data_IF_486622198875
#
_entry.id   IF_486622198875
#
_cell.length_a   1.000
_cell.length_b   1.000
_cell.length_c   1.000
_cell.angle_alpha   90.00
_cell.angle_beta   90.00
_cell.angle_gamma   90.00
#
_symmetry.space_group_name_H-M   'P 1'
#
loop_
_entity.id
_entity.type
_entity.pdbx_description
1 polymer ?
#
# COMPACT_ATOMS: atom_id res chain seq x y z
N UNK A 1 -33.32 -15.96 11.17
CA UNK A 1 -32.57 -16.95 12.73
C UNK A 1 -31.12 -17.46 12.08
N UNK A 2 -30.03 -16.46 12.37
CA UNK A 2 -28.32 -16.90 11.89
C UNK A 2 -27.97 -18.08 12.61
N UNK A 3 -27.71 -19.35 11.74
CA UNK A 3 -27.40 -20.34 12.90
C UNK A 3 -26.01 -19.43 14.05
N UNK A 4 -25.78 -19.96 14.84
CA UNK A 4 -24.81 -19.64 16.40
C UNK A 4 -23.90 -20.15 14.97
N UNK A 5 -22.71 -19.49 14.64
CA UNK A 5 -21.20 -19.66 13.97
C UNK A 5 -20.47 -20.28 14.67
N UNK A 6 -20.36 -21.58 14.92
CA UNK A 6 -19.03 -22.16 15.18
C UNK A 6 -17.38 -22.03 14.59
N UNK A 7 -17.00 -21.05 15.62
CA UNK A 7 -15.77 -20.59 15.87
C UNK A 7 -14.39 -21.50 15.81
N UNK A 8 -13.96 -22.45 15.18
CA UNK A 8 -12.92 -23.08 15.29
C UNK A 8 -12.45 -22.79 16.79
N UNK A 9 -12.64 -23.87 18.02
CA UNK A 9 -12.14 -24.24 19.07
C UNK A 9 -10.78 -24.08 19.02
N UNK A 10 -9.73 -22.71 19.37
CA UNK A 10 -7.88 -23.26 19.19
C UNK A 10 -8.13 -23.23 20.58
N UNK A 11 -6.62 -24.66 20.46
CA UNK A 11 -5.83 -24.98 21.70
C UNK A 11 -5.35 -23.52 22.38
N UNK A 12 -4.93 -23.25 23.56
CA UNK A 12 -3.92 -22.28 24.15
C UNK A 12 -2.61 -22.72 23.74
N UNK A 13 -2.12 -23.28 23.47
CA UNK A 13 -1.03 -23.84 22.63
C UNK A 13 -0.82 -22.80 21.09
N UNK A 14 -2.14 -23.63 20.30
CA UNK A 14 -1.95 -23.07 19.12
C UNK A 14 -2.49 -21.38 19.27
N UNK A 15 -3.11 -20.59 20.05
CA UNK A 15 -3.19 -19.39 19.94
C UNK A 15 -1.76 -18.80 20.20
N UNK A 16 -1.34 -18.99 21.32
CA UNK A 16 0.39 -18.59 21.53
C UNK A 16 1.13 -18.73 20.34
N UNK A 17 1.22 -19.99 19.41
CA UNK A 17 1.68 -19.92 18.31
C UNK A 17 1.75 -19.23 17.01
N UNK A 18 0.29 -19.46 17.10
CA UNK A 18 0.01 -18.81 16.50
C UNK A 18 0.31 -16.76 16.40
N UNK A 19 -0.05 -16.31 17.58
CA UNK A 19 0.32 -15.47 18.00
C UNK A 19 1.58 -14.94 17.91
N UNK A 20 2.75 -15.42 17.74
CA UNK A 20 4.15 -15.37 17.74
C UNK A 20 4.45 -15.23 16.05
N UNK A 21 3.65 -16.15 15.44
CA UNK A 21 3.88 -16.22 13.72
C UNK A 21 3.40 -14.56 13.48
N UNK A 22 2.25 -14.31 13.43
CA UNK A 22 1.34 -13.49 13.01
C UNK A 22 2.02 -11.57 13.25
N UNK A 23 2.07 -11.80 14.39
CA UNK A 23 2.84 -10.93 15.50
C UNK A 23 4.63 -10.39 14.74
N UNK A 24 4.78 -11.11 14.62
CA UNK A 24 6.70 -11.16 13.83
C UNK A 24 6.09 -10.82 12.66
N UNK A 25 5.48 -11.10 11.68
CA UNK A 25 5.44 -11.14 10.81
C UNK A 25 4.81 -9.36 10.21
N UNK A 26 3.81 -9.02 11.26
CA UNK A 26 3.20 -7.82 10.98
C UNK A 26 4.10 -6.72 11.27
N UNK A 27 5.15 -6.46 11.89
CA UNK A 27 6.00 -5.93 12.36
C UNK A 27 7.19 -5.95 12.15
N UNK A 28 7.51 -7.01 11.28
CA UNK A 28 8.18 -7.28 9.80
C UNK A 28 7.64 -6.61 8.86
N UNK A 29 6.54 -6.17 8.44
CA UNK A 29 6.19 -5.35 7.33
C UNK A 29 5.62 -4.30 7.75
N UNK A 30 5.30 -4.08 9.10
CA UNK A 30 5.75 -2.30 9.61
C UNK A 30 6.92 -2.20 9.51
N UNK A 31 8.06 -2.74 10.04
CA UNK A 31 9.71 -2.36 9.86
C UNK A 31 9.61 -1.96 8.11
N UNK A 32 9.60 -2.73 7.24
CA UNK A 32 9.72 -2.50 5.61
C UNK A 32 9.10 -1.69 5.51
N UNK A 33 7.72 -0.68 6.00
CA UNK A 33 6.99 0.20 5.50
C UNK A 33 7.86 1.53 6.04
N UNK A 34 8.66 1.55 7.01
CA UNK A 34 9.71 2.56 7.19
C UNK A 34 11.01 2.67 6.17
N UNK A 35 11.18 1.53 6.05
CA UNK A 35 12.47 1.27 4.23
C UNK A 35 11.83 2.00 3.40
N UNK A 36 10.73 2.04 3.31
CA UNK A 36 9.70 2.38 2.17
C UNK A 36 9.77 4.06 1.87
N UNK A 37 9.27 4.76 2.87
CA UNK A 37 8.93 6.02 3.09
C UNK A 37 9.94 7.00 3.56
N UNK A 38 11.55 6.65 4.27
CA UNK A 38 12.34 7.13 4.48
C UNK A 38 12.79 8.34 3.33
N UNK A 39 12.45 8.04 2.26
CA UNK A 39 13.63 8.90 1.23
C UNK A 39 12.56 10.42 1.27
N UNK A 40 11.35 10.49 1.34
CA UNK A 40 10.75 11.41 1.90
C UNK A 40 10.93 12.34 2.89
N UNK A 41 11.42 12.12 3.71
CA UNK A 41 12.34 12.60 4.68
C UNK A 41 13.60 13.23 4.77
N UNK A 42 14.31 12.11 3.94
CA UNK A 42 15.61 12.75 3.07
C UNK A 42 15.58 13.60 2.00
N UNK A 43 14.27 13.93 1.63
CA UNK A 43 14.25 14.85 -0.12
C UNK A 43 14.91 16.13 -0.10
N UNK A 44 14.63 16.66 1.17
CA UNK A 44 15.13 18.49 1.31
C UNK A 44 16.65 18.08 1.52
N UNK A 45 17.09 17.22 3.19
CA UNK A 45 18.48 16.93 2.85
C UNK A 45 19.50 16.69 1.40
N UNK A 46 18.89 15.91 1.00
CA UNK A 46 19.63 15.57 0.26
C UNK A 46 20.15 16.10 -1.13
N UNK A 47 18.83 17.19 -1.64
CA UNK A 47 18.78 18.54 -2.85
C UNK A 47 19.74 19.27 -2.22
N UNK A 48 19.66 19.92 -0.83
CA UNK A 48 20.92 20.55 0.22
C UNK A 48 22.29 20.14 -0.06
N UNK A 49 22.07 18.56 -0.35
CA UNK A 49 23.70 18.42 0.39
C UNK A 49 24.61 18.14 -1.52
N UNK A 50 23.71 17.89 -2.87
CA UNK A 50 24.55 17.93 -3.73
C UNK A 50 23.92 18.78 -5.15
N UNK A 51 22.78 19.61 -4.43
CA UNK A 51 22.50 20.65 -4.97
C UNK A 51 21.58 20.20 -6.62
N UNK A 52 21.05 19.25 -5.64
CA UNK A 52 19.43 18.39 -6.50
C UNK A 52 18.45 19.27 -6.58
N UNK A 53 17.69 19.59 -7.56
CA UNK A 53 16.52 20.35 -8.12
C UNK A 53 15.54 18.95 -7.93
N UNK A 54 14.10 19.41 -7.99
CA UNK A 54 12.96 18.70 -7.58
C UNK A 54 12.67 17.57 -8.73
N UNK A 55 13.06 17.68 -9.80
CA UNK A 55 13.09 17.18 -10.86
C UNK A 55 13.95 15.63 -10.65
N UNK A 56 14.95 15.57 -10.16
CA UNK A 56 16.33 15.05 -9.66
C UNK A 56 16.05 13.96 -8.77
N UNK A 57 15.68 14.59 -7.59
CA UNK A 57 15.08 13.63 -6.60
C UNK A 57 13.47 12.87 -7.43
N UNK A 58 12.84 13.43 -8.28
CA UNK A 58 11.45 12.87 -8.45
C UNK A 58 12.12 11.81 -9.41
N UNK A 59 13.07 11.96 -10.30
CA UNK A 59 13.45 10.72 -11.16
C UNK A 59 14.11 9.32 -9.98
N UNK A 60 14.60 9.38 -8.95
CA UNK A 60 14.71 8.37 -8.41
C UNK A 60 13.39 7.64 -7.47
N UNK A 61 11.91 8.59 -7.13
CA UNK A 61 10.97 8.13 -6.82
C UNK A 61 10.10 7.48 -8.10
N UNK A 62 10.45 8.04 -8.81
CA UNK A 62 9.56 7.46 -9.91
C UNK A 62 9.73 6.41 -10.49
N UNK A 63 11.42 6.16 -10.28
CA UNK A 63 12.14 4.69 -10.68
C UNK A 63 11.57 3.89 -9.60
N UNK A 64 11.37 4.16 -8.38
CA UNK A 64 11.10 2.89 -7.22
C UNK A 64 9.78 2.36 -7.44
N UNK A 65 9.07 3.43 -7.61
CA UNK A 65 7.41 3.27 -7.65
C UNK A 65 7.22 2.74 -8.67
N UNK A 66 7.63 2.60 -10.14
CA UNK A 66 7.49 2.01 -11.01
C UNK A 66 8.14 0.59 -10.95
N UNK A 67 9.12 0.43 -10.57
CA UNK A 67 9.46 -1.05 -10.71
C UNK A 67 9.10 -1.89 -9.45
N UNK A 68 8.55 -1.13 -8.61
CA UNK A 68 7.47 -1.36 -7.50
C UNK A 68 6.38 -2.25 -8.10
N UNK A 69 5.36 -1.34 -8.74
CA UNK A 69 3.99 -1.64 -9.54
C UNK A 69 4.22 -2.57 -10.73
N UNK A 70 5.39 -2.86 -11.23
CA UNK A 70 5.63 -3.95 -12.21
C UNK A 70 6.18 -5.00 -11.59
N UNK A 71 6.55 -5.25 -10.52
CA UNK A 71 7.37 -6.71 -9.54
C UNK A 71 6.25 -7.00 -9.08
N UNK A 72 5.05 -6.26 -8.21
CA UNK A 72 4.16 -6.76 -7.65
C UNK A 72 3.38 -7.65 -8.54
N UNK A 73 3.06 -7.71 -9.47
CA UNK A 73 2.77 -8.28 -10.58
C UNK A 73 3.46 -9.68 -11.37
N UNK A 74 4.56 -9.50 -10.77
CA UNK A 74 5.57 -10.79 -11.44
C UNK A 74 5.93 -11.30 -9.93
N UNK A 75 6.21 -11.04 -9.02
CA UNK A 75 6.49 -11.54 -7.56
C UNK A 75 5.33 -12.52 -6.93
N UNK A 76 4.39 -11.95 -6.93
CA UNK A 76 3.45 -13.12 -6.39
C UNK A 76 3.21 -14.55 -7.20
N UNK A 77 3.45 -15.17 -8.38
CA UNK A 77 3.58 -16.18 -9.07
C UNK A 77 4.57 -16.91 -7.96
N UNK A 78 5.69 -15.88 -7.88
CA UNK A 78 7.47 -16.26 -7.26
C UNK A 78 6.72 -16.63 -5.79
N UNK A 79 6.16 -15.97 -5.06
CA UNK A 79 6.14 -15.97 -3.79
C UNK A 79 4.90 -17.40 -3.46
N UNK A 80 4.41 -17.66 -4.10
CA UNK A 80 2.91 -18.82 -4.15
C UNK A 80 4.37 -20.13 -4.12
N UNK A 81 5.29 -19.93 -5.40
CA UNK A 81 5.83 -21.01 -5.33
C UNK A 81 7.16 -21.22 -4.58
N UNK A 82 7.75 -20.36 -3.39
CA UNK A 82 8.60 -20.40 -2.77
C UNK A 82 8.05 -20.81 -1.33
N UNK A 83 6.96 -19.88 -1.08
CA UNK A 83 6.51 -19.96 0.43
C UNK A 83 6.47 -18.83 0.72
N UNK A 84 5.39 -18.28 1.45
CA UNK A 84 5.19 -16.86 2.02
C UNK A 84 6.37 -16.26 3.22
N UNK A 85 6.93 -17.48 4.03
CA UNK A 85 8.30 -17.27 5.15
C UNK A 85 9.40 -16.46 4.21
N UNK A 86 9.57 -17.63 2.76
CA UNK A 86 11.18 -17.64 2.18
C UNK A 86 10.44 -16.11 1.25
N UNK A 87 9.61 -15.77 0.48
CA UNK A 87 9.63 -14.64 0.42
C UNK A 87 9.61 -13.33 1.18
N UNK A 88 8.99 -13.46 2.29
CA UNK A 88 9.30 -11.68 3.44
C UNK A 88 10.85 -11.66 4.06
N UNK A 89 11.08 -13.47 3.95
CA UNK A 89 13.08 -13.02 4.27
C UNK A 89 14.28 -12.45 2.72
N UNK A 90 13.54 -13.05 1.94
CA UNK A 90 13.86 -11.96 0.53
C UNK A 90 13.95 -10.82 0.59
N UNK A 91 12.49 -10.45 0.57
CA UNK A 91 11.69 -8.77 0.75
C UNK A 91 12.87 -8.42 1.77
N UNK A 92 12.39 -8.47 2.90
CA UNK A 92 13.18 -7.75 4.48
C UNK A 92 14.67 -7.94 4.33
N UNK A 93 15.94 -8.49 3.74
CA UNK A 93 16.89 -8.47 4.04
C UNK A 93 17.13 -8.17 2.63
N UNK A 94 16.75 -8.32 1.35
CA UNK A 94 17.08 -7.37 0.06
C UNK A 94 16.70 -6.16 0.47
N UNK A 95 15.71 -5.42 0.89
CA UNK A 95 15.06 -4.08 1.52
C UNK A 95 16.28 -3.46 2.69
N UNK A 96 17.10 -4.50 3.46
CA UNK A 96 18.31 -3.90 4.40
C UNK A 96 19.70 -3.73 3.26
N UNK A 97 19.81 -4.32 2.41
CA UNK A 97 20.87 -4.15 1.55
C UNK A 97 20.49 -2.85 0.93
N UNK A 98 19.39 -2.85 0.91
CA UNK A 98 18.98 -1.94 -0.54
C UNK A 98 19.36 -0.48 0.39
N UNK A 99 18.40 -0.60 1.25
CA UNK A 99 18.46 1.11 2.24
C UNK A 99 20.04 0.79 2.40
N UNK A 100 20.35 -0.04 3.41
CA UNK A 100 22.04 0.42 3.74
C UNK A 100 23.17 0.99 2.58
N UNK A 101 22.70 0.64 1.37
CA UNK A 101 23.59 0.65 0.08
C UNK A 101 22.75 2.56 -0.39
N UNK A 102 21.87 2.75 -0.32
CA UNK A 102 21.37 4.33 -0.36
C UNK A 102 22.30 5.12 0.81
N UNK A 103 21.79 4.89 1.65
CA UNK A 103 22.87 5.43 2.88
C UNK A 103 24.17 5.50 2.58
N UNK A 104 24.99 4.69 1.90
CA UNK A 104 26.47 4.45 1.48
C UNK A 104 26.32 5.61 0.81
N UNK A 105 25.33 5.74 -0.40
CA UNK A 105 25.91 6.75 -1.06
C UNK A 105 26.35 7.62 -1.29
N UNK A 106 26.25 8.57 0.13
CA UNK A 106 26.78 9.89 0.57
C UNK A 106 28.62 9.50 0.64
N UNK A 107 28.81 7.88 0.53
CA UNK A 107 30.52 8.06 0.29
C UNK A 107 31.15 7.65 -1.19
N UNK A 108 29.96 7.72 -1.97
CA UNK A 108 30.31 7.44 -3.53
C UNK A 108 30.72 8.58 -4.33
N UNK A 109 31.77 9.44 -3.48
CA UNK A 109 32.35 10.47 -4.19
C UNK A 109 32.91 10.53 -5.82
N UNK A 110 33.33 9.37 -5.87
CA UNK A 110 33.85 9.42 -7.36
C UNK A 110 33.07 9.62 -8.52
N UNK A 111 31.39 9.53 -8.30
CA UNK A 111 30.33 9.62 -9.42
C UNK A 111 30.39 11.10 -9.32
N UNK A 112 31.06 12.06 -8.89
CA UNK A 112 30.29 13.06 -8.74
C UNK A 112 29.60 13.76 -8.23
N UNK A 113 28.26 15.06 -8.69
CA UNK A 113 26.97 15.17 -7.96
C UNK A 113 26.19 15.09 -9.15
N UNK A 114 26.85 14.87 -10.58
CA UNK A 114 25.79 14.73 -11.37
C UNK A 114 24.85 13.42 -12.27
N UNK A 115 24.77 12.82 -13.55
CA UNK A 115 23.89 12.13 -13.76
C UNK A 115 24.30 10.62 -13.10
N UNK A 116 25.46 10.66 -13.06
CA UNK A 116 25.94 9.17 -12.36
C UNK A 116 25.47 9.04 -11.19
N UNK A 117 25.64 9.93 -10.27
CA UNK A 117 25.14 9.83 -9.02
C UNK A 117 23.42 9.67 -8.57
N UNK A 118 22.96 10.11 -9.44
CA UNK A 118 21.59 10.40 -9.28
C UNK A 118 21.06 8.61 -10.52
N UNK A 119 21.57 8.10 -11.23
CA UNK A 119 21.23 6.58 -11.35
C UNK A 119 21.17 6.32 -10.58
N UNK A 120 22.73 5.95 -9.91
CA UNK A 120 22.59 5.05 -8.45
C UNK A 120 22.04 5.48 -7.92
N UNK A 121 21.90 6.38 -7.49
CA UNK A 121 20.49 6.76 -6.26
C UNK A 121 18.82 5.62 -7.04
N UNK A 122 18.15 6.53 -8.18
CA UNK A 122 17.73 5.48 -8.46
C UNK A 122 17.56 4.15 -8.56
N UNK A 123 18.56 3.41 -9.16
CA UNK A 123 18.93 2.46 -9.12
C UNK A 123 18.85 0.91 -7.97
N UNK A 124 19.33 2.01 -6.96
CA UNK A 124 19.31 1.10 -5.27
C UNK A 124 17.79 1.35 -5.06
N UNK A 125 17.16 2.60 -4.95
CA UNK A 125 16.07 2.84 -4.67
C UNK A 125 14.52 1.99 -5.16
N UNK A 126 15.03 1.51 -6.61
CA UNK A 126 14.29 0.69 -7.65
C UNK A 126 14.26 -0.75 -6.64
N UNK A 127 15.72 -1.24 -6.68
CA UNK A 127 16.22 -2.27 -6.13
C UNK A 127 15.46 -2.56 -4.51
N UNK A 128 15.48 -1.82 -3.88
CA UNK A 128 15.09 -1.66 -2.73
C UNK A 128 13.34 -1.86 -3.05
N UNK A 129 12.63 -1.19 -3.72
CA UNK A 129 11.53 -1.04 -4.55
C UNK A 129 10.41 -2.76 -4.78
N UNK A 130 11.68 -2.88 -5.82
CA UNK A 130 11.63 -4.62 -6.25
C UNK A 130 11.19 -5.50 -5.18
N UNK A 131 12.37 -5.39 -3.64
CA UNK A 131 12.30 -6.35 -2.68
C UNK A 131 11.49 -5.92 -1.77
N UNK A 132 11.09 -4.71 -1.63
CA UNK A 132 9.21 -4.66 -0.64
C UNK A 132 8.05 -4.89 -1.53
N UNK A 133 8.47 -5.25 -2.67
CA UNK A 133 7.14 -5.77 -3.34
C UNK A 133 6.45 -7.21 -2.87
N UNK A 134 7.46 -8.07 -2.65
CA UNK A 134 7.48 -9.14 -1.82
C UNK A 134 6.56 -9.25 -0.45
N UNK A 135 6.40 -8.11 0.20
CA UNK A 135 6.03 -7.92 1.60
C UNK A 135 4.54 -8.52 2.06
N UNK A 136 3.94 -7.66 1.16
CA UNK A 136 2.37 -8.16 1.07
C UNK A 136 2.10 -9.44 0.56
N UNK A 137 2.59 -9.77 -0.44
CA UNK A 137 2.29 -10.98 -1.03
C UNK A 137 2.79 -11.92 -0.02
N UNK A 138 3.68 -12.08 0.71
CA UNK A 138 4.04 -12.82 1.75
C UNK A 138 3.29 -12.76 2.98
N UNK A 139 3.24 -11.74 3.19
CA UNK A 139 1.84 -11.86 4.82
C UNK A 139 0.54 -12.55 4.24
N UNK A 140 -0.02 -12.26 2.77
CA UNK A 140 -1.39 -12.69 2.60
C UNK A 140 -0.86 -14.24 2.79
N UNK A 141 -0.10 -14.67 1.56
CA UNK A 141 0.20 -15.84 2.12
C UNK A 141 0.44 -17.18 3.07
N UNK A 142 1.40 -16.54 4.05
CA UNK A 142 1.84 -17.02 5.51
C UNK A 142 0.09 -17.31 6.19
N UNK A 143 -0.50 -16.13 6.19
CA UNK A 143 -1.65 -15.89 7.01
C UNK A 143 -3.03 -16.78 6.45
N UNK A 144 -2.77 -16.55 5.16
CA UNK A 144 -4.13 -17.42 4.07
C UNK A 144 -3.87 -19.05 5.29
N UNK A 145 -2.70 -19.70 5.64
CA UNK A 145 -2.97 -21.23 6.31
C UNK A 145 -3.05 -21.27 7.63
N UNK A 146 -2.71 -20.11 8.65
CA UNK A 146 -2.75 -19.78 9.60
C UNK A 146 -4.13 -19.18 10.19
N UNK A 147 -5.29 -18.96 9.43
CA UNK A 147 -6.60 -18.20 10.01
C UNK A 147 -7.59 -18.56 8.99
N UNK A 148 -8.89 -19.13 9.37
CA UNK A 148 -9.67 -19.98 9.08
C UNK A 148 -10.19 -18.42 8.28
N UNK A 149 -11.13 -18.72 7.25
CA UNK A 149 -12.09 -17.83 6.32
C UNK A 149 -12.62 -16.71 7.15
N UNK A 150 -13.46 -17.04 7.63
CA UNK A 150 -14.26 -16.02 9.05
C UNK A 150 -13.42 -14.58 9.92
N UNK A 151 -12.44 -15.41 10.08
CA UNK A 151 -11.30 -14.85 11.20
C UNK A 151 -10.72 -13.77 10.18
N UNK A 152 -10.24 -13.54 8.46
CA UNK A 152 -9.75 -13.20 7.80
C UNK A 152 -9.73 -11.47 8.31
N UNK A 153 -11.42 -11.57 8.20
CA UNK A 153 -11.60 -9.77 7.82
C UNK A 153 -11.27 -9.32 9.56
N UNK A 154 -10.94 -9.73 10.63
CA UNK A 154 -10.60 -9.04 11.87
C UNK A 154 -9.02 -8.66 11.57
N UNK A 155 -7.95 -10.00 11.18
CA UNK A 155 -6.66 -10.04 10.89
C UNK A 155 -6.06 -9.02 9.71
N UNK A 156 -7.43 -8.95 8.76
CA UNK A 156 -6.68 -7.80 8.30
C UNK A 156 -6.99 -6.55 8.64
N UNK A 157 -7.96 -6.06 9.37
CA UNK A 157 -7.79 -4.70 9.86
C UNK A 157 -6.69 -4.80 10.66
N UNK A 158 -6.25 -5.97 11.83
CA UNK A 158 -5.39 -5.66 12.74
C UNK A 158 -3.83 -5.12 11.88
N UNK A 159 -3.68 -6.16 10.97
CA UNK A 159 -2.63 -6.01 9.47
C UNK A 159 -2.40 -4.74 9.16
N UNK A 160 -3.60 -3.81 8.87
CA UNK A 160 -3.59 -2.74 8.18
C UNK A 160 -2.78 -1.60 9.40
N UNK A 161 -3.62 -1.77 10.65
CA UNK A 161 -3.17 -0.56 11.50
C UNK A 161 -1.58 -0.96 11.51
N UNK A 162 -0.98 -1.94 12.23
CA UNK A 162 0.23 -2.50 12.07
C UNK A 162 1.16 -1.89 10.90
N UNK A 163 0.95 -2.12 9.91
CA UNK A 163 1.40 -1.48 8.12
C UNK A 163 1.18 0.42 8.77
N UNK A 164 -0.01 0.38 8.98
CA UNK A 164 -0.10 1.85 9.60
C UNK A 164 0.72 2.61 10.44
N UNK A 165 1.12 1.80 11.67
CA UNK A 165 1.96 2.01 12.47
C UNK A 165 3.55 2.25 12.16
N UNK A 166 3.76 1.35 11.02
CA UNK A 166 5.59 1.57 10.47
C UNK A 166 5.57 2.98 9.72
N UNK A 167 4.28 3.75 9.07
CA UNK A 167 4.46 5.13 8.77
C UNK A 167 4.42 5.83 9.54
N UNK A 168 3.88 5.62 10.55
CA UNK A 168 3.99 6.50 12.00
C UNK A 168 5.07 6.68 12.69
N UNK A 169 6.01 5.54 12.63
CA UNK A 169 6.90 5.28 13.35
C UNK A 169 8.19 6.29 12.41
N UNK A 170 7.99 5.94 11.28
CA UNK A 170 9.24 7.12 10.12
C UNK A 170 8.72 8.29 10.66
N UNK A 171 7.96 8.52 10.77
CA UNK A 171 7.64 10.35 10.80
C UNK A 171 7.89 10.68 12.00
N UNK A 172 8.20 9.80 13.01
CA UNK A 172 8.93 10.31 14.34
C UNK A 172 10.24 10.03 14.38
N UNK A 173 10.66 8.60 13.87
CA UNK A 173 12.41 8.60 13.47
C UNK A 173 12.78 9.61 12.53
N UNK A 174 12.24 9.42 11.04
CA UNK A 174 13.04 9.88 10.18
C UNK A 174 13.35 11.63 10.60
N UNK A 175 11.75 12.25 11.22
CA UNK A 175 11.94 14.04 11.49
C UNK A 175 12.94 13.71 12.90
N UNK A 176 13.59 13.28 13.75
CA UNK A 176 14.29 12.81 14.58
C UNK A 176 15.74 13.27 13.96
N UNK A 177 16.18 11.81 13.23
CA UNK A 177 17.17 11.72 12.50
C UNK A 177 18.00 12.34 11.49
N UNK A 178 16.62 13.38 10.27
CA UNK A 178 17.12 14.15 10.19
C UNK A 178 17.92 15.59 11.12
N UNK A 179 17.39 15.57 11.62
CA UNK A 179 17.58 16.46 12.89
C UNK A 179 19.31 16.63 13.18
N UNK A 180 19.13 15.19 13.97
CA UNK A 180 19.77 14.83 15.19
C UNK A 180 21.77 13.91 14.37
N UNK A 181 21.69 13.78 12.63
CA UNK A 181 22.20 12.90 12.55
C UNK A 181 22.79 13.33 10.92
N UNK A 182 23.37 13.02 10.28
CA UNK A 182 23.55 13.58 8.87
C UNK A 182 22.84 12.31 8.05
N UNK A 183 22.01 12.48 7.00
CA UNK A 183 20.50 12.29 6.21
C UNK A 183 20.95 10.66 5.80
N UNK A 184 21.98 10.07 6.07
CA UNK A 184 22.11 9.15 5.97
C UNK A 184 21.79 7.74 6.67
N UNK A 185 21.42 8.20 7.92
CA UNK A 185 20.55 7.58 9.06
C UNK A 185 19.35 7.47 9.31
N UNK A 186 18.58 8.02 8.08
CA UNK A 186 17.47 8.18 7.61
C UNK A 186 17.20 6.50 7.06
N UNK A 187 18.13 5.89 6.43
CA UNK A 187 18.53 4.80 5.83
C UNK A 187 18.63 4.08 6.87
N UNK A 188 19.83 4.21 7.46
CA UNK A 188 20.61 3.35 8.16
C UNK A 188 19.59 2.42 9.25
N UNK A 189 19.02 3.64 9.99
CA UNK A 189 18.13 3.51 11.04
C UNK A 189 17.01 2.46 10.94
N UNK A 190 16.42 2.29 9.94
CA UNK A 190 15.26 1.42 9.51
C UNK A 190 16.12 0.10 9.07
N UNK A 191 17.02 0.22 8.01
CA UNK A 191 17.50 -1.17 7.74
C UNK A 191 18.08 -1.61 9.13
N UNK A 192 18.72 -1.33 9.98
CA UNK A 192 18.71 -1.91 11.35
C UNK A 192 17.33 -2.70 12.03
N UNK A 193 16.64 -1.76 11.79
CA UNK A 193 15.17 -2.34 12.04
C UNK A 193 14.45 -3.34 11.34
N UNK A 194 14.85 -3.46 10.31
CA UNK A 194 14.46 -4.47 9.38
C UNK A 194 15.27 -5.82 9.32
N UNK A 195 16.39 -5.76 9.85
CA UNK A 195 17.39 -6.74 9.79
C UNK A 195 17.39 -7.41 11.21
N UNK A 196 16.79 -6.59 11.93
CA UNK A 196 16.35 -7.77 13.66
C UNK A 196 15.47 -8.03 13.03
N UNK A 197 14.11 -7.39 12.88
CA UNK A 197 13.14 -7.87 12.67
C UNK A 197 12.71 -9.29 11.26
N UNK A 198 13.73 -9.12 10.42
CA UNK A 198 14.12 -10.29 9.34
C UNK A 198 15.26 -11.64 10.30
N UNK A 199 15.78 -10.69 11.20
CA UNK A 199 16.18 -12.64 12.26
C UNK A 199 15.26 -13.16 12.75
N UNK A 200 13.94 -11.96 13.32
CA UNK A 200 13.00 -12.65 14.32
C UNK A 200 12.18 -13.22 13.09
N UNK A 201 11.71 -13.06 12.04
CA UNK A 201 10.90 -13.84 11.03
C UNK A 201 11.55 -14.73 10.77
N UNK A 202 12.96 -14.91 11.04
CA UNK A 202 13.47 -16.34 10.63
C UNK A 202 13.60 -17.49 11.37
N UNK A 203 13.24 -17.05 13.03
CA UNK A 203 13.18 -17.49 13.83
C UNK A 203 11.79 -18.11 14.38
N UNK A 204 10.50 -17.46 14.26
CA UNK A 204 9.42 -17.46 14.38
C UNK A 204 8.40 -17.69 13.85
N UNK A 205 8.70 -17.03 12.78
CA UNK A 205 7.61 -17.72 11.17
C UNK A 205 7.89 -18.75 10.45
N UNK A 206 6.70 -19.38 10.32
CA UNK A 206 6.67 -20.85 9.56
C UNK A 206 5.41 -20.71 8.24
N UNK A 207 5.30 -21.14 7.70
CA UNK A 207 3.88 -20.83 6.21
C UNK A 207 2.63 -21.82 7.42
N UNK A 208 2.90 -22.85 7.68
CA UNK A 208 2.00 -23.54 8.09
C UNK A 208 1.74 -23.99 9.54
N UNK A 209 0.81 -24.09 9.97
CA UNK A 209 0.65 -24.71 11.43
C UNK A 209 1.70 -26.37 11.83
N UNK A 210 1.76 -26.80 10.55
CA UNK A 210 1.91 -27.94 10.22
C UNK A 210 3.64 -28.06 10.49
N UNK A 211 4.05 -26.96 10.04
CA UNK A 211 5.66 -26.50 9.83
C UNK A 211 6.15 -26.37 11.07
N UNK A 212 4.64 -25.61 11.98
CA UNK A 212 5.35 -25.17 13.67
C UNK A 212 5.29 -26.62 14.45
N UNK A 213 4.87 -27.63 13.99
CA UNK A 213 4.73 -28.78 14.60
C UNK A 213 3.27 -28.33 15.27
N UNK A 214 2.31 -28.02 14.91
CA UNK A 214 0.91 -28.28 15.09
C UNK A 214 0.19 -29.44 14.35
N UNK A 215 -1.15 -29.42 15.00
CA UNK A 215 -1.95 -30.38 13.51
C UNK A 215 -2.34 -29.44 12.95
N UNK A 216 -3.18 -30.45 11.92
CA UNK A 216 -3.47 -29.59 10.67
C UNK A 216 -4.47 -28.55 11.39
N UNK A 217 -4.44 -27.87 10.53
CA UNK A 217 -5.56 -26.46 10.70
C UNK A 217 -6.61 -26.34 9.55
N UNK A 218 -7.79 -26.71 9.56
CA UNK A 218 -8.60 -26.41 8.67
C UNK A 218 -9.19 -24.86 8.37
N UNK A 219 -8.56 -24.25 7.55
CA UNK A 219 -8.95 -22.81 7.07
C UNK A 219 -10.81 -22.84 6.43
N UNK A 220 -10.79 -23.70 6.00
CA UNK A 220 -12.46 -23.83 5.41
C UNK A 220 -12.30 -22.78 4.19
N UNK A 221 -11.47 -22.69 3.32
CA UNK A 221 -10.64 -22.57 1.96
C UNK A 221 -11.38 -23.42 1.14
N UNK A 222 -12.16 -22.47 0.36
CA UNK A 222 -12.80 -23.24 -1.23
C UNK A 222 -11.55 -23.94 -1.51
N UNK A 223 -10.41 -23.61 -1.78
CA UNK A 223 -9.02 -23.92 -2.30
C UNK A 223 -8.72 -25.19 -2.18
N UNK A 224 -8.88 -25.79 -0.90
CA UNK A 224 -8.27 -26.76 -0.63
C UNK A 224 -8.82 -28.33 -0.95
N UNK A 225 -9.21 -28.34 -2.62
CA UNK A 225 -9.59 -29.27 -3.37
C UNK A 225 -9.17 -29.29 -4.63
N UNK A 226 -8.82 -27.98 -5.50
CA UNK A 226 -9.14 -27.29 -6.74
C UNK A 226 -7.63 -27.47 -7.15
N UNK A 227 -7.07 -28.17 -7.55
CA UNK A 227 -6.16 -28.78 -8.42
C UNK A 227 -5.69 -28.53 -9.77
N UNK A 228 -6.75 -27.68 -10.22
CA UNK A 228 -7.01 -27.02 -11.30
C UNK A 228 -5.71 -25.44 -11.60
N UNK A 229 -4.56 -25.75 -12.20
CA UNK A 229 -3.56 -25.05 -12.56
C UNK A 229 -4.37 -23.82 -13.60
N UNK A 230 -4.65 -22.83 -12.79
CA UNK A 230 -5.38 -21.34 -13.62
C UNK A 230 -4.14 -20.82 -14.58
N UNK A 231 -4.72 -21.00 -15.53
CA UNK A 231 -4.20 -20.20 -16.55
C UNK A 231 -3.75 -18.56 -16.66
N UNK A 232 -2.53 -18.41 -15.75
CA UNK A 232 -2.59 -16.73 -15.56
C UNK A 232 -2.94 -15.71 -16.61
N UNK A 233 -2.46 -16.63 -17.94
CA UNK A 233 -2.41 -15.75 -19.17
C UNK A 233 -4.40 -15.34 -19.38
N UNK A 234 -5.06 -16.45 -19.33
CA UNK A 234 -6.60 -16.92 -19.73
C UNK A 234 -7.22 -15.86 -18.10
N UNK A 235 -6.70 -15.51 -17.42
CA UNK A 235 -6.84 -14.57 -15.89
C UNK A 235 -7.24 -13.06 -16.59
N UNK A 236 -5.60 -12.96 -16.56
CA UNK A 236 -5.26 -11.59 -17.24
C UNK A 236 -6.48 -11.20 -18.52
N UNK A 237 -6.24 -11.85 -19.46
CA UNK A 237 -7.11 -11.50 -20.94
C UNK A 237 -8.85 -11.55 -20.35
N UNK A 238 -9.28 -12.39 -19.18
CA UNK A 238 -10.79 -12.06 -18.76
C UNK A 238 -10.46 -10.32 -17.44
N UNK A 239 -9.32 -10.33 -17.38
CA UNK A 239 -9.57 -8.96 -16.37
C UNK A 239 -9.36 -7.78 -17.27
N UNK A 240 -8.40 -7.76 -18.32
CA UNK A 240 -8.70 -6.96 -18.52
C UNK A 240 -9.25 -6.68 -20.16
N UNK A 241 -10.36 -7.39 -20.44
CA UNK A 241 -11.69 -7.71 -21.40
C UNK A 241 -12.49 -6.74 -20.34
N UNK A 242 -12.52 -6.91 -19.16
CA UNK A 242 -13.91 -6.24 -18.33
C UNK A 242 -13.64 -5.23 -18.28
N UNK A 243 -14.47 -4.10 -18.63
CA UNK A 243 -14.95 -2.31 -18.74
C UNK A 243 -14.80 -1.90 -17.77
N UNK A 244 -15.37 -2.48 -16.81
CA UNK A 244 -15.98 -2.24 -15.15
C UNK A 244 -14.40 -2.17 -14.43
N UNK A 245 -13.37 -3.37 -14.60
CA UNK A 245 -12.12 -3.63 -14.08
C UNK A 245 -11.43 -2.63 -14.86
N UNK A 246 -11.16 -2.25 -15.90
CA UNK A 246 -10.30 -1.04 -16.63
C UNK A 246 -10.51 0.19 -15.89
N UNK A 247 -12.09 0.56 -16.12
CA UNK A 247 -12.41 2.03 -15.36
C UNK A 247 -11.98 1.51 -13.93
N UNK A 248 -11.87 1.02 -13.03
CA UNK A 248 -11.63 0.47 -11.92
C UNK A 248 -10.21 1.15 -11.85
N UNK A 249 -8.87 0.32 -12.57
CA UNK A 249 -7.49 0.47 -12.55
C UNK A 249 -7.13 1.67 -13.15
N UNK A 250 -7.96 2.90 -13.82
CA UNK A 250 -7.69 3.44 -14.33
C UNK A 250 -7.92 5.15 -13.29
N UNK A 251 -9.01 4.47 -12.26
CA UNK A 251 -9.40 5.67 -10.74
C UNK A 251 -8.55 5.03 -9.97
N UNK A 252 -7.92 3.84 -9.66
CA UNK A 252 -6.41 3.70 -9.07
C UNK A 252 -5.08 4.63 -9.55
N UNK A 253 -5.03 4.28 -11.06
CA UNK A 253 -3.94 4.96 -11.38
C UNK A 253 -4.30 7.00 -10.63
N UNK A 254 -4.94 7.16 -11.15
CA UNK A 254 -5.52 8.53 -10.47
C UNK A 254 -4.79 8.66 -8.88
N UNK A 255 -6.09 7.34 -7.98
CA UNK A 255 -5.68 7.79 -6.70
C UNK A 255 -4.21 7.59 -6.15
N UNK A 256 -3.17 7.01 -7.25
CA UNK A 256 -1.77 6.63 -7.19
C UNK A 256 -1.21 7.73 -7.16
N UNK A 257 -1.42 8.60 -8.07
CA UNK A 257 -1.14 9.97 -8.31
C UNK A 257 -1.32 11.07 -6.88
N UNK A 258 -2.76 11.23 -6.87
CA UNK A 258 -2.69 11.89 -5.34
C UNK A 258 -2.03 11.43 -3.69
N UNK A 259 -2.40 9.87 -3.87
CA UNK A 259 -1.94 9.42 -2.95
C UNK A 259 0.04 9.73 -2.63
N UNK A 260 0.42 9.12 -3.76
CA UNK A 260 2.10 9.50 -3.69
C UNK A 260 2.55 10.70 -3.43
N UNK A 261 1.58 11.46 -4.82
CA UNK A 261 2.28 13.60 -4.44
C UNK A 261 1.83 13.78 -3.38
N UNK A 262 1.16 13.22 -2.53
CA UNK A 262 1.12 14.06 -1.19
C UNK A 262 1.75 13.18 0.00
N UNK A 263 1.95 11.79 0.04
CA UNK A 263 2.95 11.06 1.02
C UNK A 263 4.46 11.33 0.27
N UNK A 264 5.15 11.69 -0.74
CA UNK A 264 6.04 11.74 -0.89
C UNK A 264 6.80 13.28 -1.04
N UNK A 265 6.08 14.28 -1.45
CA UNK A 265 5.87 15.86 -0.65
C UNK A 265 5.92 16.45 0.29
N UNK A 266 4.92 15.87 0.47
CA UNK A 266 4.52 16.88 1.88
C UNK A 266 5.69 16.97 3.46
N UNK A 267 6.47 16.24 3.15
CA UNK A 267 7.55 16.84 4.56
C UNK A 267 8.29 18.22 4.16
N UNK A 268 8.55 17.54 2.50
CA UNK A 268 9.39 18.93 2.13
C UNK A 268 8.09 20.47 1.55
N UNK A 269 7.05 19.96 1.64
CA UNK A 269 6.49 21.38 2.00
C UNK A 269 6.19 21.81 3.10
N UNK A 270 5.93 20.98 4.16
CA UNK A 270 6.11 21.91 5.19
C UNK A 270 7.64 22.30 5.74
N UNK A 271 8.58 22.11 5.24
CA UNK A 271 9.76 22.54 5.58
C UNK A 271 10.03 23.58 4.49
N UNK A 272 9.44 23.87 3.24
CA UNK A 272 9.66 24.88 2.35
C UNK A 272 8.99 25.89 2.49
N UNK A 273 7.74 25.42 2.61
CA UNK A 273 6.25 26.52 2.54
C UNK A 273 5.87 26.84 3.60
N UNK A 274 5.46 25.96 4.51
CA UNK A 274 5.06 26.29 6.17
C UNK A 274 6.01 26.48 7.21
N UNK A 275 7.67 26.29 6.78
CA UNK A 275 8.57 26.70 7.74
C UNK A 275 8.53 25.81 9.00
N UNK A 276 8.11 24.35 8.93
CA UNK A 276 7.43 23.84 10.01
C UNK A 276 9.07 22.79 10.14
N UNK A 277 9.66 23.00 11.54
CA UNK A 277 10.21 21.55 11.49
C UNK A 277 10.21 20.25 11.23
N UNK A 278 10.56 19.04 10.94
CA UNK A 278 9.94 18.19 10.94
C UNK A 278 10.29 16.98 12.00
N UNK A 279 10.96 17.67 12.97
CA UNK A 279 11.26 17.07 14.35
C UNK A 279 9.95 18.43 15.21
N UNK A 280 9.56 19.15 15.41
CA UNK A 280 8.42 19.74 15.81
C UNK A 280 7.52 18.61 16.37
N UNK A 281 6.78 19.25 17.43
CA UNK A 281 5.82 18.56 18.02
C UNK A 281 4.71 18.16 17.24
N UNK A 282 3.96 19.23 16.77
CA UNK A 282 3.04 19.35 15.81
C UNK A 282 3.26 18.09 14.72
N UNK A 283 4.08 18.55 13.84
CA UNK A 283 4.23 17.33 12.87
C UNK A 283 4.42 16.08 12.97
N UNK A 284 4.84 16.04 14.17
CA UNK A 284 5.22 14.42 14.71
C UNK A 284 3.77 13.89 15.44
N UNK A 285 3.13 14.73 16.07
CA UNK A 285 1.76 14.12 16.23
C UNK A 285 0.83 13.92 15.17
N UNK A 286 0.85 15.27 14.12
CA UNK A 286 0.39 14.82 13.09
C UNK A 286 0.26 13.37 12.33
N UNK A 287 1.20 13.17 12.20
CA UNK A 287 1.59 11.47 11.98
C UNK A 287 0.42 10.55 12.54
N UNK A 288 0.10 10.74 13.80
CA UNK A 288 -0.07 10.12 14.62
C UNK A 288 -1.72 9.62 14.18
N UNK A 289 -1.86 11.24 14.27
CA UNK A 289 -3.59 11.75 13.28
C UNK A 289 -3.82 11.31 11.85
N UNK A 290 -3.14 11.36 11.43
CA UNK A 290 -3.04 11.12 9.75
C UNK A 290 -3.09 9.59 9.88
N UNK A 291 -2.98 8.90 10.84
CA UNK A 291 -2.95 7.45 10.38
C UNK A 291 -3.77 7.18 11.32
N UNK A 292 -4.52 7.62 11.93
CA UNK A 292 -5.61 7.35 12.65
C UNK A 292 -7.23 7.80 11.48
N UNK A 293 -6.76 8.99 11.15
CA UNK A 293 -7.66 9.19 10.26
C UNK A 293 -7.65 8.53 8.90
N UNK A 294 -6.52 7.84 8.64
CA UNK A 294 -6.96 6.78 7.47
C UNK A 294 -7.58 5.25 7.83
N UNK A 295 -7.08 4.67 8.90
CA UNK A 295 -7.87 3.62 9.81
C UNK A 295 -9.52 4.15 9.84
N UNK A 296 -9.86 5.03 10.16
CA UNK A 296 -11.24 5.24 10.12
C UNK A 296 -11.53 5.67 8.66
N UNK A 297 -11.07 6.08 7.85
CA UNK A 297 -11.48 6.59 6.65
C UNK A 297 -12.20 4.61 5.88
N UNK A 298 -11.02 3.93 6.46
CA UNK A 298 -11.56 2.64 5.59
C UNK A 298 -12.36 2.12 6.05
N UNK A 299 -12.28 2.26 7.37
CA UNK A 299 -13.81 1.85 8.38
C UNK A 299 -15.22 2.49 7.67
N UNK A 300 -15.35 3.64 7.85
CA UNK A 300 -16.38 4.41 7.13
C UNK A 300 -16.81 3.89 6.37
N UNK A 301 -15.60 3.88 5.09
CA UNK A 301 -15.73 3.56 3.48
C UNK A 301 -16.73 2.21 3.53
N UNK A 302 -16.07 1.29 4.48
CA UNK A 302 -17.19 0.18 4.35
C UNK A 302 -18.47 -0.32 4.90
N UNK A 303 -18.41 0.44 5.77
CA UNK A 303 -19.57 0.49 6.94
C UNK A 303 -20.88 1.40 5.61
N UNK A 304 -20.51 2.55 4.77
CA UNK A 304 -21.40 3.49 4.32
C UNK A 304 -21.45 2.75 3.10
N UNK A 305 -20.53 2.05 2.41
CA UNK A 305 -20.82 1.07 1.33
C UNK A 305 -21.66 -0.34 1.93
N UNK A 306 -22.34 -0.44 3.04
CA UNK A 306 -22.58 -1.56 3.46
C UNK A 306 -24.32 -0.95 3.70
N UNK A 307 -24.35 0.09 4.16
CA UNK A 307 -25.66 0.31 5.03
C UNK A 307 -26.24 1.40 4.12
N UNK A 308 -25.74 2.08 3.15
CA UNK A 308 -25.80 3.74 2.35
C UNK A 308 -25.85 3.07 1.02
N UNK A 309 -25.10 2.06 0.87
CA UNK A 309 -25.23 2.17 -1.01
C UNK A 309 -25.35 0.69 -1.19
N UNK A 310 -26.09 0.12 -0.46
CA UNK A 310 -26.15 -1.59 -0.88
C UNK A 310 -25.07 -2.07 -1.15
N UNK A 311 -23.52 -2.13 -0.83
CA UNK A 311 -22.43 -2.97 -1.15
C UNK A 311 -22.01 -2.28 -1.71
N UNK A 312 -22.81 -1.46 -3.02
CA UNK A 312 -22.38 -0.45 -4.14
C UNK A 312 -21.00 0.50 -3.46
N UNK A 313 -19.61 -0.18 -4.83
CA UNK A 313 -18.44 0.40 -4.20
C UNK A 313 -18.05 2.12 -4.40
N UNK A 314 -18.53 2.30 -5.67
CA UNK A 314 -18.07 3.15 -6.63
C UNK A 314 -18.72 4.66 -6.14
N UNK A 315 -19.95 4.64 -5.62
CA UNK A 315 -20.60 5.92 -4.64
C UNK A 315 -19.60 6.32 -3.43
N UNK A 316 -19.19 5.48 -2.60
CA UNK A 316 -18.56 5.21 -1.35
C UNK A 316 -16.89 5.86 -1.94
N UNK A 317 -16.22 4.93 -3.08
CA UNK A 317 -14.90 6.40 -3.69
C UNK A 317 -15.20 7.04 -4.38
N UNK A 318 -16.46 7.72 -4.76
CA UNK A 318 -16.74 8.91 -5.53
C UNK A 318 -16.30 10.17 -4.01
N UNK A 319 -17.55 10.11 -3.14
CA UNK A 319 -17.29 11.07 -1.89
C UNK A 319 -16.14 10.88 -1.09
N UNK A 320 -15.31 10.06 -1.49
CA UNK A 320 -13.61 9.81 -1.14
C UNK A 320 -12.59 10.61 -2.10
N UNK A 321 -12.93 11.02 -3.53
CA UNK A 321 -12.25 11.86 -4.03
C UNK A 321 -12.73 13.18 -4.05
N UNK A 322 -14.27 13.51 -3.54
CA UNK A 322 -14.85 14.58 -3.60
C UNK A 322 -14.06 15.45 -1.92
N UNK A 323 -14.14 14.44 -1.14
CA UNK A 323 -13.23 15.31 -0.12
C UNK A 323 -12.01 15.40 -0.19
N UNK A 324 -10.97 14.77 -0.73
CA UNK A 324 -9.83 14.69 -0.97
C UNK A 324 -9.93 15.77 -2.16
N UNK A 325 -10.46 16.59 -2.57
CA UNK A 325 -10.61 17.96 -4.10
C UNK A 325 -10.66 19.02 -2.92
N UNK A 326 -11.86 18.87 -2.02
CA UNK A 326 -12.13 19.49 -1.28
C UNK A 326 -10.97 19.93 0.13
N UNK A 327 -10.23 19.49 0.28
CA UNK A 327 -8.81 19.57 1.97
C UNK A 327 -7.79 19.66 0.60
N UNK A 328 -7.14 19.32 -0.63
CA UNK A 328 -6.75 19.99 -1.69
C UNK A 328 -6.86 21.06 -2.54
N UNK A 329 -7.98 21.55 -2.13
CA UNK A 329 -7.90 23.10 -2.47
C UNK A 329 -7.88 24.20 -1.35
N UNK A 330 -8.00 23.37 0.04
CA UNK A 330 -7.83 24.20 1.47
C UNK A 330 -6.18 24.37 1.15
N UNK A 331 -5.51 23.09 0.80
CA UNK A 331 -3.60 23.39 0.86
C UNK A 331 -3.55 24.54 -0.15
N UNK A 332 -4.35 24.16 -1.12
CA UNK A 332 -4.00 25.34 -2.73
C UNK A 332 -4.49 26.39 -2.29
N UNK A 333 -5.07 27.15 -1.75
CA UNK A 333 -5.35 28.23 -1.06
C UNK A 333 -4.47 28.66 0.30
N UNK A 334 -3.79 27.87 1.00
CA UNK A 334 -3.00 27.75 2.28
C UNK A 334 -3.39 28.93 3.12
N UNK A 335 -4.85 29.12 3.59
CA UNK A 335 -5.19 29.80 4.68
C UNK A 335 -4.30 29.89 6.12
N UNK A 336 -3.60 29.02 6.19
CA UNK A 336 -2.72 29.03 7.59
C UNK A 336 -2.42 27.63 7.69
N UNK A 337 -1.54 27.55 8.79
CA UNK A 337 -0.96 26.09 9.49
C UNK A 337 -2.13 25.52 9.70
N UNK A 338 -3.08 25.64 10.73
CA UNK A 338 -4.07 24.99 11.25
C UNK A 338 -5.12 24.27 10.31
N UNK A 339 -5.46 25.00 9.57
CA UNK A 339 -6.43 24.48 7.93
C UNK A 339 -5.70 23.69 7.45
N UNK A 340 -4.69 23.63 7.28
CA UNK A 340 -3.12 22.87 5.75
C UNK A 340 -3.31 21.70 6.82
N UNK A 341 -3.00 21.47 8.67
CA UNK A 341 -2.95 20.07 9.26
C UNK A 341 -4.38 19.34 8.98
N UNK A 342 -5.78 20.16 9.10
CA UNK A 342 -6.55 19.48 8.84
C UNK A 342 -6.72 19.28 7.51
N UNK A 343 -6.62 19.93 6.70
CA UNK A 343 -6.85 19.62 5.58
C UNK A 343 -6.23 18.32 5.02
N UNK A 344 -4.93 17.78 5.92
CA UNK A 344 -4.08 16.89 5.89
C UNK A 344 -4.69 15.76 5.77
N UNK A 345 -5.27 15.76 7.45
CA UNK A 345 -5.80 14.40 8.15
C UNK A 345 -7.29 14.44 7.15
N UNK A 346 -7.79 14.71 6.63
CA UNK A 346 -9.17 14.49 6.34
C UNK A 346 -8.70 13.88 5.12
N UNK A 347 -7.44 14.68 3.79
CA UNK A 347 -7.11 13.94 2.95
C UNK A 347 -6.79 12.78 2.75
N UNK A 348 -5.86 12.12 4.12
CA UNK A 348 -5.66 10.98 4.45
C UNK A 348 -7.01 9.87 5.07
N UNK A 349 -7.76 10.16 5.59
CA UNK A 349 -9.37 9.96 5.24
C UNK A 349 -9.91 9.47 4.42
N UNK A 350 -9.47 10.33 3.03
CA UNK A 350 -10.17 10.60 1.85
C UNK A 350 -9.77 9.02 1.11
N UNK A 351 -8.48 9.37 1.26
CA UNK A 351 -7.06 8.83 0.25
C UNK A 351 -7.41 7.08 0.71
N UNK A 352 -8.05 6.88 1.77
CA UNK A 352 -8.06 5.86 2.56
C UNK A 352 -9.82 5.07 2.46
N UNK A 353 -10.64 5.63 2.38
CA UNK A 353 -11.73 5.62 1.75
C UNK A 353 -11.42 4.92 -0.02
N UNK A 354 -11.18 5.41 -0.66
CA UNK A 354 -11.23 5.25 -2.19
C UNK A 354 -10.07 3.77 -2.04
N UNK A 355 -9.20 4.36 -1.67
CA UNK A 355 -8.01 2.63 -1.54
C UNK A 355 -8.96 1.51 -1.15
N UNK A 356 -9.43 1.59 -0.27
CA UNK A 356 -9.82 0.39 0.49
C UNK A 356 -10.91 -0.08 0.06
N UNK A 357 -11.99 0.60 -1.17
CA UNK A 357 -13.30 0.26 -2.14
C UNK A 357 -12.72 0.03 -3.18
N UNK A 358 -11.57 0.36 -3.80
CA UNK A 358 -10.92 0.04 -5.41
C UNK A 358 -10.13 -1.37 -4.90
N UNK A 359 -9.11 -0.85 -4.25
CA UNK A 359 -7.85 -2.01 -4.50
C UNK A 359 -8.39 -3.13 -3.58
N UNK A 360 -9.29 -2.86 -2.55
CA UNK A 360 -9.51 -3.87 -1.33
C UNK A 360 -10.61 -4.60 -1.56
N UNK A 361 -11.59 -3.81 -1.87
CA UNK A 361 -13.34 -4.54 -2.39
C UNK A 361 -13.60 -5.15 -3.39
N UNK A 362 -13.32 -3.66 -4.39
CA UNK A 362 -13.72 -4.01 -5.71
C UNK A 362 -13.35 -5.34 -6.38
N UNK A 363 -11.88 -5.74 -6.16
CA UNK A 363 -10.84 -6.65 -6.48
C UNK A 363 -11.36 -7.77 -6.51
N UNK A 364 -11.48 -7.98 -5.29
CA UNK A 364 -12.63 -9.51 -4.83
C UNK A 364 -14.22 -9.29 -5.08
N UNK A 365 -14.87 -8.26 -5.49
CA UNK A 365 -16.35 -8.06 -5.92
C UNK A 365 -16.10 -8.14 -7.60
N UNK A 366 -15.11 -8.11 -8.46
CA UNK A 366 -15.28 -8.06 -9.91
C UNK A 366 -14.60 -9.00 -10.21
N UNK A 367 -13.22 -9.28 -9.73
CA UNK A 367 -12.24 -10.56 -9.92
C UNK A 367 -13.00 -11.84 -9.83
N UNK A 368 -13.77 -12.16 -8.92
CA UNK A 368 -14.38 -13.41 -8.35
C UNK A 368 -13.04 -14.28 -7.91
N UNK A 369 -13.28 -15.23 -7.28
CA UNK A 369 -12.66 -16.04 -5.99
C UNK A 369 -11.28 -16.25 -6.77
N UNK A 370 -11.46 -16.48 -7.92
CA UNK A 370 -10.12 -17.08 -8.92
C UNK A 370 -9.40 -15.91 -9.43
N UNK A 371 -9.70 -15.05 -9.43
CA UNK A 371 -9.38 -14.04 -10.44
C UNK A 371 -9.05 -12.27 -9.79
N UNK A 372 -9.51 -12.81 -8.69
CA UNK A 372 -9.63 -11.81 -7.54
C UNK A 372 -7.64 -11.01 -6.95
N UNK A 373 -6.64 -12.03 -6.82
CA UNK A 373 -5.09 -12.02 -7.23
C UNK A 373 -5.11 -11.20 -7.49
N UNK A 374 -5.15 -11.53 -9.35
CA UNK A 374 -5.12 -10.98 -10.12
C UNK A 374 -5.37 -9.53 -10.35
N UNK A 375 -6.73 -9.60 -10.10
CA UNK A 375 -7.16 -8.16 -10.24
C UNK A 375 -6.88 -6.54 -8.81
N UNK A 376 -6.73 -7.25 -8.03
CA UNK A 376 -5.76 -6.65 -7.10
C UNK A 376 -4.69 -6.13 -7.33
N UNK A 377 -3.71 -7.35 -8.23
CA UNK A 377 -2.71 -7.07 -8.47
C UNK A 377 -2.17 -6.10 -9.38
N UNK A 378 -3.21 -5.61 -10.47
CA UNK A 378 -3.86 -4.73 -11.83
C UNK A 378 -3.93 -3.36 -11.09
N UNK A 379 -4.61 -3.42 -9.69
CA UNK A 379 -5.50 -2.16 -8.82
C UNK A 379 -3.97 -1.58 -8.44
N UNK A 380 -3.49 -2.40 -7.46
CA UNK A 380 -2.00 -2.36 -7.01
C UNK A 380 -1.18 -1.50 -7.84
N UNK A 381 -1.02 -2.69 -9.22
CA UNK A 381 -0.07 -1.72 -9.78
C UNK A 381 -0.47 -0.69 -10.84
N UNK A 382 -1.37 -0.09 -11.39
CA UNK A 382 -1.87 0.94 -11.65
C UNK A 382 -1.54 2.07 -10.66
N UNK A 383 -2.10 1.90 -9.24
CA UNK A 383 -1.88 2.68 -8.73
C UNK A 383 -0.40 3.10 -8.58
N UNK A 384 0.76 2.50 -8.20
CA UNK A 384 2.03 2.53 -8.04
C UNK A 384 2.46 3.22 -9.42
N UNK A 385 2.14 2.78 -11.02
CA UNK A 385 2.23 3.98 -12.03
C UNK A 385 1.86 5.04 -11.80
N UNK A 386 0.10 5.12 -11.11
CA UNK A 386 -0.11 6.78 -10.96
C UNK A 386 0.98 7.23 -10.08
N UNK A 387 1.41 6.40 -9.56
CA UNK A 387 2.46 7.24 -8.29
C UNK A 387 3.64 7.56 -8.73
N UNK A 388 4.31 6.64 -9.58
CA UNK A 388 5.73 6.71 -10.50
C UNK A 388 5.20 8.37 -11.41
N UNK A 389 4.25 8.84 -11.55
CA UNK A 389 3.79 9.92 -12.39
C UNK A 389 4.11 11.20 -11.72
N UNK A 390 4.30 11.20 -10.44
CA UNK A 390 4.03 12.02 -9.37
C UNK A 390 5.65 12.13 -9.19
N UNK A 391 6.50 11.41 -9.33
CA UNK A 391 8.34 11.50 -9.13
C UNK A 391 8.81 12.64 -10.04
N UNK A 392 9.13 12.14 -11.52
CA UNK A 392 9.99 13.29 -11.97
C UNK A 392 9.21 14.27 -12.21
N UNK A 393 7.58 14.28 -12.87
CA UNK A 393 6.57 14.78 -13.14
C UNK A 393 5.75 15.94 -11.99
N UNK A 394 6.03 15.57 -10.84
CA UNK A 394 5.85 16.88 -10.13
C UNK A 394 7.08 17.59 -10.04
N UNK A 395 8.04 16.76 -9.72
CA UNK A 395 9.51 17.38 -9.25
C UNK A 395 9.55 18.31 -10.39
N UNK A 396 9.24 18.31 -11.76
CA UNK A 396 9.10 18.95 -13.01
C UNK A 396 8.26 20.25 -12.58
N UNK A 397 6.85 19.83 -12.34
CA UNK A 397 6.02 20.81 -12.05
C UNK A 397 6.42 22.06 -11.27
N UNK A 398 6.84 21.20 -9.99
CA UNK A 398 7.42 22.23 -8.63
C UNK A 398 8.80 22.84 -8.61
N UNK A 399 9.50 22.44 -9.57
CA UNK A 399 10.15 23.56 -10.13
C UNK A 399 10.39 24.79 -11.27
N UNK A 400 9.74 24.50 -12.36
CA UNK A 400 8.97 25.28 -12.95
C UNK A 400 7.77 26.71 -12.14
N UNK A 401 6.68 25.72 -11.57
CA UNK A 401 5.79 26.92 -11.48
C UNK A 401 6.14 26.42 -9.50
N UNK A 402 6.79 26.06 -8.73
CA UNK A 402 6.45 26.22 -7.38
C UNK A 402 5.21 25.46 -6.86
N UNK A 403 5.16 25.75 -5.87
CA UNK A 403 4.68 24.65 -4.56
C UNK A 403 3.05 25.03 -5.04
N UNK A 404 2.71 26.30 -5.84
CA UNK A 404 1.03 26.48 -6.09
C UNK A 404 0.85 25.61 -7.13
N UNK A 405 1.73 25.07 -8.05
CA UNK A 405 1.42 23.64 -8.54
C UNK A 405 0.74 22.75 -8.08
N UNK A 406 1.19 22.43 -6.79
CA UNK A 406 1.06 20.84 -6.37
C UNK A 406 -0.40 20.72 -5.86
N UNK A 407 -0.95 21.51 -5.15
CA UNK A 407 -2.68 21.15 -5.21
C UNK A 407 -3.40 21.08 -6.19
N UNK A 408 -3.34 21.52 -7.26
CA UNK A 408 -4.12 21.95 -8.75
C UNK A 408 -3.56 20.44 -9.45
N UNK A 409 -2.46 20.08 -9.54
CA UNK A 409 -1.93 18.93 -10.13
C UNK A 409 -2.97 17.82 -9.61
N UNK A 410 -2.73 17.36 -8.06
CA UNK A 410 -3.65 16.53 -7.75
C UNK A 410 -5.15 16.75 -8.03
N UNK A 411 -5.61 17.54 -7.61
CA UNK A 411 -6.88 18.41 -7.70
C UNK A 411 -7.47 17.22 -9.41
N UNK A 412 -6.54 17.48 -10.14
CA UNK A 412 -6.46 17.48 -11.67
C UNK A 412 -7.09 15.70 -12.01
N UNK A 413 -6.06 14.80 -11.17
CA UNK A 413 -6.10 13.64 -10.97
C UNK A 413 -7.47 13.04 -10.47
N UNK A 414 -7.77 13.69 -9.23
CA UNK A 414 -8.82 13.32 -8.63
C UNK A 414 -10.00 13.81 -8.74
N UNK A 415 -10.31 14.58 -9.74
CA UNK A 415 -11.59 14.86 -10.61
C UNK A 415 -11.89 13.99 -11.97
N UNK A 416 -10.88 13.40 -12.24
CA UNK A 416 -10.53 12.30 -13.28
C UNK A 416 -11.14 10.86 -12.53
N UNK A 417 -10.67 10.86 -11.17
CA UNK A 417 -10.95 9.56 -10.41
C UNK A 417 -12.55 9.20 -9.83
N UNK A 418 -12.90 10.46 -9.48
CA UNK A 418 -14.31 11.06 -9.19
C UNK A 418 -15.16 10.77 -10.72
N UNK A 419 -14.80 11.52 -11.73
CA UNK A 419 -15.96 11.23 -12.80
C UNK A 419 -15.61 9.76 -13.69
N UNK A 420 -14.63 9.23 -12.77
CA UNK A 420 -15.28 7.36 -13.22
C UNK A 420 -15.54 6.88 -12.44
N UNK A 421 -15.56 6.91 -11.25
CA UNK A 421 -16.48 6.44 -10.43
C UNK A 421 -18.00 7.20 -10.59
N UNK A 422 -18.17 8.23 -11.06
CA UNK A 422 -19.62 8.35 -11.38
C UNK A 422 -20.51 7.41 -12.37
N UNK A 423 -19.45 7.50 -13.23
CA UNK A 423 -19.82 6.47 -14.52
C UNK A 423 -20.22 5.24 -14.11
N UNK A 424 -19.37 4.32 -12.82
CA UNK A 424 -19.28 3.14 -12.31
C UNK A 424 -20.75 3.38 -11.12
N UNK A 425 -20.99 4.55 -10.99
CA UNK A 425 -22.33 4.87 -9.48
C UNK A 425 -23.33 3.48 -9.43
N UNK A 426 -23.49 2.76 -10.71
CA UNK A 426 -24.68 2.07 -10.67
C UNK A 426 -23.99 0.06 -11.00
N UNK A 427 -22.82 0.36 -10.97
CA UNK A 427 -22.20 -0.72 -11.13
C UNK A 427 -21.94 -1.56 -10.12
N UNK A 428 -22.88 -3.32 -10.15
CA UNK A 428 -23.10 -3.98 -9.15
C UNK A 428 -21.75 -5.15 -9.55
N UNK A 429 -21.69 -6.21 -8.83
CA UNK A 429 -21.08 -7.33 -9.17
C UNK A 429 -22.41 -8.44 -9.23
N UNK A 430 -21.61 -9.04 -10.87
CA UNK A 430 -22.94 -9.96 -11.03
C UNK A 430 -23.23 -11.02 -10.00
N UNK A 431 -24.28 -10.68 -9.60
CA UNK A 431 -25.09 -11.66 -8.49
C UNK A 431 -25.08 -13.29 -8.92
N UNK A 432 -24.40 -14.26 -9.09
CA UNK A 432 -25.00 -15.58 -9.53
C UNK A 432 -26.30 -15.86 -8.92
N UNK A 433 -27.22 -16.08 -10.11
CA UNK A 433 -28.54 -16.79 -9.85
C UNK A 433 -28.40 -17.44 -8.33
N UNK A 434 -29.02 -17.46 -7.55
CA UNK A 434 -28.91 -18.42 -6.09
C UNK A 434 -29.04 -19.94 -7.03
N UNK A 435 -29.32 -20.77 -6.63
CA UNK A 435 -29.22 -22.34 -6.56
C UNK A 435 -30.93 -22.41 -6.83
N UNK A 436 -31.42 -21.96 -5.98
CA UNK A 436 -33.01 -21.76 -5.82
C UNK A 436 -33.61 -21.59 -6.87
N UNK A 437 -32.95 -20.33 -7.73
CA UNK A 437 -33.63 -19.87 -9.02
C UNK A 437 -33.50 -20.62 -10.21
N UNK A 438 -33.00 -21.81 -10.93
CA UNK A 438 -32.42 -22.55 -11.75
C UNK A 438 -34.30 -23.49 -11.66
N UNK A 439 -34.80 -23.51 -12.63
CA UNK A 439 -35.64 -24.33 -12.93
C UNK A 439 -35.39 -25.97 -12.70
N UNK A 440 -36.37 -26.64 -11.98
CA UNK A 440 -35.40 -28.14 -11.46
C UNK A 440 -35.44 -28.75 -13.35
N UNK A 441 -35.75 -28.61 -14.36
CA UNK A 441 -35.33 -29.23 -15.34
C UNK A 441 -34.07 -28.98 -16.15
N UNK A 442 -33.25 -27.86 -15.48
CA UNK A 442 -32.12 -27.95 -16.42
C UNK A 442 -30.65 -28.74 -15.54
N UNK A 443 -31.40 -29.17 -14.42
CA UNK A 443 -30.09 -29.40 -13.70
C UNK A 443 -29.57 -30.69 -13.99
N UNK A 444 -30.50 -31.50 -14.63
CA UNK A 444 -29.94 -32.92 -15.24
C UNK A 444 -29.08 -32.97 -16.35
N UNK A 445 -29.01 -31.56 -17.24
CA UNK A 445 -28.26 -31.93 -18.50
C UNK A 445 -26.93 -31.77 -18.11
N UNK A 446 -26.56 -31.18 -16.79
CA UNK A 446 -25.02 -30.73 -16.20
C UNK A 446 -24.17 -31.60 -15.65
N UNK A 447 -24.94 -32.78 -15.22
CA UNK A 447 -23.92 -34.13 -14.21
C UNK A 447 -23.41 -35.21 -14.83
#
# INVERSE_FOLDING_TARGET
MRSPIDRPCHTKEFRRRRGANWLTLGFTYAAMYMGRYNLSFANKALADTYGWDKTQIGTIITAALTIYGLSAIFNGPIADRIGGRKAMLIGVFGAVVFNAAFGLGAYVGFLGTGPFLIAYFASVWALNSYFQSFSALALIKVNSAWFHVRERGVFSAIFGSMIQSGRALIFVIGGIAVMLLPWQWVFFIPAGIMAIMGFLTLRFVRDSPEEAGQPPFDTADASSGDTDTVNMKYLLKKVLANPVTMTIAAAEFCTGFVRHGFEQWFPRYMQEVQHLPLQSFVFQQGAFVVVAAGILGAFIAGTASDWLFDSRRPPVAFVGYALQIVCLCVVWIAPGLPWIIGAFVLNSLGISMVHSMLSGTASMDFGGKKAAATATGLFDGMQYIGGAAVGSGMGWLLDHWGWVSWGPSMIAFALVGSLLMLKLWNAVPARRPSPASIPAGVAEEAA
#
